data_IF_732549490532
#
_entry.id   IF_732549490532
#
_cell.length_a   1.000
_cell.length_b   1.000
_cell.length_c   1.000
_cell.angle_alpha   90.00
_cell.angle_beta   90.00
_cell.angle_gamma   90.00
#
_symmetry.space_group_name_H-M   'P 1'
#
loop_
_entity.id
_entity.type
_entity.pdbx_description
1 polymer ?
#
# COMPACT_ATOMS: atom_id res chain seq x y z
N UNK A 1 6.08 9.80 1.79
CA UNK A 1 5.14 10.73 2.72
C UNK A 1 3.80 10.74 3.68
N UNK A 2 4.23 9.98 4.45
CA UNK A 2 2.68 9.76 5.46
C UNK A 2 2.78 10.71 7.05
N UNK A 3 2.11 11.76 6.42
CA UNK A 3 1.67 12.90 8.00
C UNK A 3 -0.13 12.71 7.90
N UNK A 4 -0.71 11.81 8.66
CA UNK A 4 -1.98 11.95 9.10
C UNK A 4 -2.89 11.62 10.37
N UNK A 5 -2.06 12.42 11.25
CA UNK A 5 -2.80 12.37 12.38
C UNK A 5 -2.23 14.55 12.58
N UNK A 6 -3.21 15.39 13.59
CA UNK A 6 -4.21 16.04 14.12
C UNK A 6 -5.27 16.45 13.55
N UNK A 7 -5.66 16.92 12.65
CA UNK A 7 -6.58 17.74 11.49
C UNK A 7 -7.98 17.01 11.43
N UNK A 8 -8.16 15.63 11.68
CA UNK A 8 -9.37 14.53 11.20
C UNK A 8 -10.97 15.07 12.84
N UNK A 9 -10.36 15.93 13.76
CA UNK A 9 -11.25 16.04 15.01
C UNK A 9 -12.06 17.28 14.54
N UNK A 10 -10.97 18.34 14.21
CA UNK A 10 -11.58 19.83 13.93
C UNK A 10 -12.29 20.22 12.87
N UNK A 11 -12.42 18.93 11.85
CA UNK A 11 -13.14 19.34 10.99
C UNK A 11 -14.48 18.70 10.22
N UNK A 12 -14.45 17.61 11.33
CA UNK A 12 -16.10 17.03 11.61
C UNK A 12 -17.07 17.99 12.02
N UNK A 13 -16.52 19.19 13.23
CA UNK A 13 -17.87 19.70 13.90
C UNK A 13 -17.72 21.02 12.88
N UNK A 14 -17.26 21.22 11.47
CA UNK A 14 -17.71 22.57 10.42
C UNK A 14 -18.91 21.65 9.37
N UNK A 15 -19.14 20.67 9.17
CA UNK A 15 -20.23 20.61 8.17
C UNK A 15 -19.10 20.76 6.80
N UNK A 16 -18.19 20.21 6.23
CA UNK A 16 -17.44 20.27 4.84
C UNK A 16 -17.22 19.19 4.89
N UNK A 17 -17.74 18.52 4.09
CA UNK A 17 -17.32 17.29 3.18
C UNK A 17 -16.30 17.75 2.60
N UNK A 18 -14.90 16.60 3.57
CA UNK A 18 -13.79 16.55 2.97
C UNK A 18 -13.27 15.12 2.34
N UNK A 19 -13.99 15.41 0.37
CA UNK A 19 -13.17 15.27 -0.29
C UNK A 19 -11.58 14.36 0.23
N UNK A 20 -11.24 13.07 0.29
CA UNK A 20 -9.90 12.99 0.84
C UNK A 20 -9.23 13.98 0.90
N UNK A 21 -8.45 14.64 2.00
CA UNK A 21 -7.18 15.17 2.07
C UNK A 21 -6.09 14.60 1.76
N UNK A 22 -5.45 14.87 0.31
CA UNK A 22 -4.50 14.59 0.24
C UNK A 22 -3.18 15.57 0.74
N UNK A 23 -2.57 15.09 1.17
CA UNK A 23 -1.85 15.67 2.38
C UNK A 23 -0.74 16.08 1.02
N UNK A 24 -0.79 15.93 -0.02
CA UNK A 24 0.40 16.38 -0.96
C UNK A 24 0.41 17.39 -1.45
N UNK A 25 1.47 18.11 -1.67
CA UNK A 25 1.35 19.52 -2.15
C UNK A 25 0.93 19.12 -3.96
N UNK A 26 1.12 17.82 -4.05
CA UNK A 26 0.93 17.02 -5.98
C UNK A 26 -0.50 17.21 -6.04
N UNK A 27 -1.47 16.54 -4.96
CA UNK A 27 -2.36 15.90 -5.77
C UNK A 27 -3.13 17.54 -6.21
N UNK A 28 -3.30 18.82 -6.27
CA UNK A 28 -3.77 19.44 -7.75
C UNK A 28 -3.44 19.58 -9.08
N UNK A 29 -1.82 19.27 -8.85
CA UNK A 29 -1.45 18.92 -9.98
C UNK A 29 -1.91 17.16 -10.53
N UNK A 30 -1.37 16.40 -9.56
CA UNK A 30 -1.80 14.76 -10.39
C UNK A 30 -3.63 14.84 -10.91
N UNK A 31 -4.64 15.94 -10.69
CA UNK A 31 -5.91 16.05 -10.62
C UNK A 31 -5.51 16.30 -12.42
N UNK A 32 -5.24 16.98 -12.50
CA UNK A 32 -4.81 17.93 -14.10
C UNK A 32 -4.28 16.90 -15.01
N UNK A 33 -3.31 15.61 -14.46
CA UNK A 33 -2.86 14.41 -15.86
C UNK A 33 -3.94 14.00 -15.97
N UNK A 34 -3.66 12.95 -17.49
CA UNK A 34 -5.01 12.69 -17.90
C UNK A 34 -5.64 11.25 -17.39
N UNK A 35 -4.70 10.78 -16.11
CA UNK A 35 -4.96 9.50 -15.06
C UNK A 35 -6.00 10.12 -14.32
N UNK A 36 -5.89 11.54 -13.87
CA UNK A 36 -6.59 12.42 -12.73
C UNK A 36 -6.57 11.67 -11.23
N UNK A 37 -5.36 11.23 -10.83
CA UNK A 37 -4.29 10.88 -10.27
C UNK A 37 -5.06 9.13 -9.92
N UNK A 38 -5.71 8.20 -10.63
CA UNK A 38 -6.67 7.25 -10.51
C UNK A 38 -5.33 5.95 -9.87
N UNK A 39 -4.33 6.27 -10.35
CA UNK A 39 -2.84 5.72 -10.25
C UNK A 39 -2.52 5.26 -8.97
N UNK A 40 -2.81 6.17 -8.10
CA UNK A 40 -2.57 6.94 -6.85
C UNK A 40 -3.74 6.28 -5.79
N UNK A 41 -4.93 5.94 -6.09
CA UNK A 41 -6.48 5.64 -5.73
C UNK A 41 -5.27 4.43 -4.72
N UNK A 42 -4.91 3.15 -4.66
CA UNK A 42 -4.09 2.37 -3.85
C UNK A 42 -3.27 2.86 -3.07
N UNK A 43 -2.38 3.77 -3.47
CA UNK A 43 -1.65 4.51 -2.62
C UNK A 43 -2.66 5.43 -1.19
N UNK A 44 -3.72 6.15 -1.85
CA UNK A 44 -4.47 6.72 -0.68
C UNK A 44 -5.10 5.96 0.12
N UNK A 45 -6.32 5.25 -0.61
CA UNK A 45 -7.04 4.76 0.18
C UNK A 45 -6.94 2.99 0.09
N UNK A 46 -6.39 2.50 -0.95
CA UNK A 46 -6.04 0.65 -1.03
C UNK A 46 -7.53 0.36 -1.27
N UNK A 47 -8.28 1.19 -1.69
CA UNK A 47 -9.28 0.86 -2.83
C UNK A 47 -9.41 1.43 -4.44
N UNK A 48 -10.14 0.68 -4.85
CA UNK A 48 -10.25 1.01 -6.74
C UNK A 48 -10.75 2.62 -6.94
N UNK A 49 -10.17 3.12 -7.81
CA UNK A 49 -10.76 4.61 -8.37
C UNK A 49 -12.14 4.95 -8.44
N UNK A 50 -13.24 5.77 -7.58
CA UNK A 50 -14.42 5.85 -7.31
C UNK A 50 -14.61 7.33 -7.95
N UNK A 51 -15.67 7.53 -8.94
CA UNK A 51 -16.51 6.24 -9.42
C UNK A 51 -15.30 5.26 -10.44
N UNK A 52 -15.92 4.70 -11.07
CA UNK A 52 -15.38 3.60 -11.86
C UNK A 52 -14.64 4.34 -13.41
N UNK A 53 -13.49 4.02 -13.43
CA UNK A 53 -13.04 4.43 -14.68
C UNK A 53 -13.73 4.15 -15.96
N UNK A 54 -14.25 5.15 -16.67
CA UNK A 54 -14.75 4.70 -18.51
C UNK A 54 -13.98 4.11 -18.95
N UNK A 55 -14.16 3.41 -20.40
CA UNK A 55 -13.34 2.32 -20.91
C UNK A 55 -12.23 3.20 -21.90
N UNK A 56 -12.28 4.44 -22.11
CA UNK A 56 -11.51 5.41 -22.44
C UNK A 56 -10.25 5.61 -21.31
N UNK A 57 -10.70 6.05 -20.27
CA UNK A 57 -9.66 6.33 -19.07
C UNK A 57 -8.99 4.96 -18.89
N UNK A 58 -9.74 4.02 -18.51
CA UNK A 58 -9.06 2.70 -18.90
C UNK A 58 -8.10 2.44 -20.05
N UNK A 59 -8.30 2.91 -20.92
CA UNK A 59 -6.90 2.56 -22.00
C UNK A 59 -6.09 3.40 -21.78
N UNK A 60 -6.10 4.66 -21.91
CA UNK A 60 -5.67 5.97 -21.26
C UNK A 60 -4.25 5.28 -19.82
N UNK A 61 -5.15 4.62 -19.08
CA UNK A 61 -4.36 4.51 -17.98
C UNK A 61 -3.09 3.13 -18.47
N UNK A 62 -4.06 2.31 -18.71
CA UNK A 62 -3.08 1.25 -19.39
C UNK A 62 -1.66 1.69 -20.64
N UNK A 63 -2.22 2.42 -21.48
CA UNK A 63 -1.28 3.33 -22.06
C UNK A 63 0.13 4.14 -21.68
N UNK A 64 -0.46 4.69 -20.12
CA UNK A 64 0.40 5.13 -19.18
C UNK A 64 1.62 4.07 -18.78
N UNK A 65 0.75 3.25 -18.03
CA UNK A 65 1.79 1.76 -17.45
C UNK A 65 2.64 1.51 -18.09
N UNK A 66 2.40 1.48 -19.77
CA UNK A 66 3.02 0.36 -20.73
C UNK A 66 3.71 1.50 -21.10
N UNK A 67 3.97 2.64 -21.08
CA UNK A 67 5.26 3.40 -21.72
C UNK A 67 5.92 3.29 -20.32
N UNK A 68 5.60 3.56 -18.91
CA UNK A 68 6.19 3.52 -17.97
C UNK A 68 7.04 2.23 -18.00
N UNK A 69 6.17 1.03 -17.75
CA UNK A 69 7.23 -0.28 -17.78
C UNK A 69 8.49 -0.62 -18.76
N UNK A 70 7.88 -0.08 -20.63
CA UNK A 70 8.78 -0.10 -21.37
C UNK A 70 9.94 0.32 -21.19
N UNK A 71 9.59 2.05 -20.34
CA UNK A 71 10.95 2.50 -19.97
C UNK A 71 11.83 2.01 -19.03
N UNK A 72 11.14 1.21 -17.75
CA UNK A 72 12.01 0.58 -16.95
C UNK A 72 12.68 -0.60 -17.38
N UNK A 73 12.07 -0.85 -18.09
CA UNK A 73 12.42 -2.67 -19.33
C UNK A 73 13.86 -1.96 -19.57
N UNK A 74 13.84 -0.82 -20.37
CA UNK A 74 14.96 -0.51 -21.45
C UNK A 74 16.40 0.05 -20.07
N UNK A 75 16.07 -0.42 -19.23
CA UNK A 75 16.91 -0.04 -17.94
C UNK A 75 17.58 -1.26 -17.47
N UNK A 76 17.04 -2.60 -17.84
CA UNK A 76 16.89 -3.92 -17.14
C UNK A 76 16.60 -4.24 -16.17
N UNK A 77 15.46 -3.13 -15.99
CA UNK A 77 14.40 -3.39 -14.69
C UNK A 77 13.32 -4.87 -15.60
N UNK A 78 13.47 -6.03 -14.99
CA UNK A 78 12.65 -6.96 -15.37
C UNK A 78 11.48 -7.32 -14.32
N UNK A 79 11.25 -7.13 -12.75
CA UNK A 79 10.13 -6.96 -12.25
C UNK A 79 10.41 -6.37 -11.17
N UNK A 80 9.07 -6.04 -10.92
CA UNK A 80 8.84 -4.67 -9.03
C UNK A 80 7.77 -5.47 -8.67
N UNK A 81 7.72 -4.96 -7.57
CA UNK A 81 6.81 -4.93 -6.67
C UNK A 81 5.64 -3.94 -6.86
N UNK A 82 4.55 -3.22 -7.40
CA UNK A 82 3.61 -2.34 -6.71
C UNK A 82 3.17 -2.31 -5.56
N UNK A 83 3.83 -1.57 -4.42
CA UNK A 83 3.66 -2.04 -3.05
C UNK A 83 2.73 -1.15 -2.72
N UNK A 84 1.75 -0.56 -3.74
CA UNK A 84 0.32 0.76 -3.63
C UNK A 84 -0.90 0.46 -4.65
N UNK A 85 -0.60 -1.23 -4.82
CA UNK A 85 -1.77 -1.34 -5.42
C UNK A 85 -2.65 -1.67 -5.61
N UNK A 86 -4.14 -1.63 -6.03
CA UNK A 86 -5.54 -2.62 -5.93
C UNK A 86 -5.75 -2.84 -7.00
N UNK A 87 -7.25 -3.94 -6.94
CA UNK A 87 -7.71 -4.84 -8.00
C UNK A 87 -7.70 -3.94 -9.11
N UNK A 88 -8.05 -2.42 -9.45
CA UNK A 88 -8.05 -2.14 -10.97
C UNK A 88 -6.69 -2.06 -11.60
N UNK A 89 -5.78 -1.89 -10.35
CA UNK A 89 -4.45 -2.06 -11.57
C UNK A 89 -3.76 -2.99 -11.61
N UNK A 90 -4.16 -4.40 -10.90
CA UNK A 90 -4.45 -5.51 -10.91
C UNK A 90 -5.14 -6.51 -12.98
N UNK A 91 -6.29 -5.56 -12.68
CA UNK A 91 -6.83 -5.43 -13.91
C UNK A 91 -6.36 -4.88 -15.23
N UNK A 92 -5.52 -3.69 -15.15
CA UNK A 92 -4.87 -2.91 -15.83
C UNK A 92 -3.48 -3.69 -16.50
N UNK A 93 -2.91 -4.50 -15.60
CA UNK A 93 -2.07 -5.24 -15.75
C UNK A 93 -2.26 -6.70 -15.96
N UNK A 94 -2.73 -7.20 -15.55
CA UNK A 94 -3.60 -8.59 -16.52
C UNK A 94 -3.88 -7.94 -17.83
N UNK A 95 -4.83 -6.96 -18.16
CA UNK A 95 -4.92 -6.70 -19.26
C UNK A 95 -3.66 -6.39 -20.27
N UNK A 96 -2.67 -6.23 -19.98
CA UNK A 96 -1.17 -5.47 -20.49
C UNK A 96 -0.73 -7.22 -21.03
N UNK A 97 -0.90 -7.99 -19.70
CA UNK A 97 -0.29 -9.07 -20.15
C UNK A 97 -1.15 -10.37 -21.09
N UNK A 98 -2.35 -10.23 -20.83
CA UNK A 98 -3.17 -10.67 -22.18
C UNK A 98 -3.12 -10.15 -23.71
N UNK A 99 -2.40 -8.85 -23.95
CA UNK A 99 -2.22 -8.59 -25.30
C UNK A 99 -0.81 -8.37 -25.50
N UNK A 100 -0.06 -9.21 -24.44
CA UNK A 100 1.52 -9.18 -24.42
C UNK A 100 1.75 -8.03 -24.91
N UNK A 101 1.73 -7.09 -24.12
CA UNK A 101 2.45 -5.80 -23.98
C UNK A 101 3.00 -5.78 -22.35
N UNK A 102 3.05 -6.30 -21.58
CA UNK A 102 3.48 -6.31 -20.13
C UNK A 102 4.86 -6.85 -20.35
N UNK A 103 6.01 -6.03 -19.82
CA UNK A 103 7.33 -6.44 -20.44
C UNK A 103 7.86 -6.46 -18.49
N UNK A 104 7.19 -6.86 -17.78
CA UNK A 104 7.92 -6.68 -16.25
C UNK A 104 6.80 -7.27 -15.63
N UNK A 105 7.12 -8.56 -14.70
CA UNK A 105 7.08 -9.62 -13.81
C UNK A 105 6.08 -8.68 -12.42
N UNK A 106 5.15 -8.07 -12.34
CA UNK A 106 4.18 -7.81 -11.24
C UNK A 106 3.90 -8.10 -10.58
N UNK A 107 4.35 -7.85 -8.95
CA UNK A 107 3.50 -8.68 -8.21
C UNK A 107 2.86 -7.05 -7.43
N UNK A 108 1.22 -7.12 -7.11
CA UNK A 108 0.66 -6.05 -6.67
C UNK A 108 0.40 -6.83 -5.24
N UNK A 109 0.70 -6.09 -3.88
CA UNK A 109 -0.19 -6.58 -2.75
C UNK A 109 -1.15 -6.40 -2.52
N UNK A 110 -2.19 -6.47 -1.53
CA UNK A 110 -3.72 -5.80 -1.09
C UNK A 110 -2.55 -5.11 0.40
N UNK A 111 -3.32 -3.58 -0.29
CA UNK A 111 -2.82 -2.44 0.83
C UNK A 111 -3.43 -2.35 2.01
N UNK A 112 -3.14 -2.70 3.24
CA UNK A 112 -3.89 -3.04 3.94
C UNK A 112 -3.53 -1.50 4.87
N UNK A 113 -4.40 -0.70 5.89
CA UNK A 113 -5.03 0.53 5.87
C UNK A 113 -5.15 0.21 7.29
N UNK A 114 -4.55 1.32 8.34
CA UNK A 114 -4.56 1.11 9.68
C UNK A 114 -7.07 1.67 10.27
N UNK A 115 -7.28 1.77 9.19
CA UNK A 115 -8.57 2.52 9.69
C UNK A 115 -9.08 1.34 8.82
N UNK A 116 -8.99 0.21 8.05
CA UNK A 116 -9.52 -0.78 7.94
C UNK A 116 -10.03 -1.62 9.23
N UNK A 117 -11.09 -2.77 8.48
CA UNK A 117 -11.34 -3.66 9.32
C UNK A 117 -10.65 -4.83 9.05
N UNK A 118 -10.29 -5.45 10.10
CA UNK A 118 -9.17 -7.00 9.77
C UNK A 118 -9.81 -7.87 9.01
N UNK A 119 -11.39 -7.24 8.86
CA UNK A 119 -12.09 -8.53 7.53
C UNK A 119 -11.92 -8.44 6.02
N UNK A 120 -10.76 -6.84 5.78
CA UNK A 120 -10.42 -6.81 4.57
C UNK A 120 -9.61 -7.82 4.52
N UNK A 121 -8.93 -8.32 5.21
CA UNK A 121 -7.16 -9.20 4.51
C UNK A 121 -7.78 -10.35 3.79
N UNK A 122 -9.62 -10.49 3.61
CA UNK A 122 -9.63 -11.86 2.66
C UNK A 122 -9.61 -10.92 1.39
N UNK A 123 -9.40 -10.03 0.97
CA UNK A 123 -9.37 -9.13 0.07
C UNK A 123 -7.77 -9.76 -0.84
N UNK A 124 -6.94 -10.10 0.21
CA UNK A 124 -6.12 -10.37 -0.04
C UNK A 124 -5.58 -12.23 -0.97
N UNK A 125 -6.72 -12.33 -0.17
CA UNK A 125 -6.91 -13.75 -0.74
C UNK A 125 -7.02 -14.41 -2.00
N UNK A 126 -8.71 -12.98 -2.35
CA UNK A 126 -9.54 -12.95 -3.82
C UNK A 126 -8.10 -12.32 -4.66
N UNK A 127 -7.41 -11.34 -4.12
CA UNK A 127 -6.41 -11.47 -5.05
C UNK A 127 -5.33 -11.97 -5.52
N UNK A 128 -5.15 -12.94 -4.60
CA UNK A 128 -4.19 -14.10 -4.91
C UNK A 128 -5.12 -15.30 -5.89
N UNK A 129 -6.41 -15.21 -5.57
CA UNK A 129 -7.38 -16.64 -6.09
C UNK A 129 -7.79 -15.98 -7.43
N UNK A 130 -7.38 -14.75 -7.99
CA UNK A 130 -7.88 -14.23 -9.26
C UNK A 130 -6.24 -13.66 -10.12
N UNK A 131 -5.33 -13.85 -9.20
CA UNK A 131 -3.96 -13.00 -9.93
C UNK A 131 -2.64 -13.68 -9.11
N UNK A 132 -2.10 -15.13 -10.06
CA UNK A 132 -1.84 -16.00 -9.53
C UNK A 132 -0.84 -16.49 -11.08
N UNK A 133 -0.46 -15.46 -12.18
CA UNK A 133 0.07 -15.52 -13.17
C UNK A 133 1.88 -15.52 -12.97
N UNK A 134 2.43 -16.08 -14.26
CA UNK A 134 3.80 -15.85 -14.02
C UNK A 134 3.80 -14.56 -14.35
N UNK A 135 3.41 -13.52 -14.66
CA UNK A 135 4.03 -11.94 -14.83
C UNK A 135 3.25 -11.11 -13.67
N UNK A 136 1.96 -11.50 -13.33
CA UNK A 136 1.22 -10.75 -13.05
C UNK A 136 0.66 -11.76 -11.71
N UNK A 137 0.91 -11.10 -10.21
CA UNK A 137 0.04 -11.77 -9.38
C UNK A 137 0.22 -10.89 -8.03
N UNK A 138 -0.46 -11.49 -7.35
CA UNK A 138 -0.76 -11.22 -5.47
C UNK A 138 -0.96 -12.05 -5.03
N UNK A 139 0.22 -12.29 -3.88
CA UNK A 139 0.08 -13.00 -2.28
C UNK A 139 0.61 -12.58 -1.56
N UNK A 140 0.61 -11.31 -0.98
CA UNK A 140 1.07 -10.52 -0.42
C UNK A 140 -0.06 -9.26 0.61
N UNK A 141 0.10 -9.02 1.75
CA UNK A 141 -0.12 -7.58 2.23
C UNK A 141 0.72 -6.70 2.88
N UNK A 142 0.74 -5.67 2.08
CA UNK A 142 1.51 -4.72 2.49
C UNK A 142 0.72 -3.16 3.21
N UNK A 143 1.16 -3.14 4.67
CA UNK A 143 0.95 -1.85 5.17
C UNK A 143 1.68 -1.24 5.63
N UNK A 144 2.46 0.28 6.40
CA UNK A 144 3.27 1.40 6.82
C UNK A 144 2.75 1.04 8.36
N UNK A 145 3.77 1.12 9.05
CA UNK A 145 3.90 1.08 10.76
C UNK A 145 4.35 2.50 11.15
N UNK A 146 4.78 3.47 9.99
CA UNK A 146 5.36 4.75 10.33
C UNK A 146 5.48 5.56 8.66
N UNK A 147 5.81 6.97 9.31
CA UNK A 147 6.03 7.78 7.85
C UNK A 147 7.61 7.62 8.08
N UNK A 148 8.47 9.12 7.95
CA UNK A 148 9.68 9.32 7.50
C UNK A 148 10.54 10.26 8.07
N UNK A 149 11.44 10.52 8.12
CA UNK A 149 12.51 10.89 8.98
C UNK A 149 12.31 12.40 8.91
N UNK A 150 12.05 13.24 8.00
CA UNK A 150 12.48 14.83 7.26
C UNK A 150 10.51 15.18 7.39
N UNK A 151 9.72 14.23 7.75
CA UNK A 151 8.79 14.95 8.29
C UNK A 151 8.12 14.43 9.93
N UNK A 152 9.38 13.96 10.87
CA UNK A 152 9.38 13.63 12.24
C UNK A 152 8.15 12.55 12.20
N UNK A 153 7.23 11.31 11.51
CA UNK A 153 6.94 10.99 11.46
C UNK A 153 7.02 9.69 11.49
N UNK A 154 8.26 9.52 11.10
CA UNK A 154 9.21 7.71 11.76
C UNK A 154 8.94 7.67 13.24
N UNK A 155 8.89 6.48 13.55
CA UNK A 155 8.43 5.89 14.79
C UNK A 155 9.98 5.69 15.08
N UNK A 156 10.67 6.67 15.98
CA UNK A 156 12.33 6.48 17.05
C UNK A 156 12.04 5.76 18.02
N UNK A 157 12.93 5.23 18.66
CA UNK A 157 13.12 5.38 20.17
C UNK A 157 13.55 6.46 21.00
N UNK A 158 14.15 7.13 20.27
CA UNK A 158 14.06 8.01 21.30
C UNK A 158 13.67 9.92 20.61
N UNK A 159 13.28 10.85 21.34
CA UNK A 159 12.82 11.76 21.18
C UNK A 159 13.87 12.51 19.31
N UNK A 160 12.97 13.42 18.64
CA UNK A 160 13.14 13.86 17.31
C UNK A 160 14.38 15.13 18.50
N UNK A 161 15.52 15.42 17.75
CA UNK A 161 16.25 16.68 18.66
C UNK A 161 15.46 17.92 18.38
N UNK A 162 14.76 18.61 17.33
CA UNK A 162 14.04 19.52 17.09
C UNK A 162 12.86 19.46 17.25
N UNK A 163 11.68 18.26 17.79
CA UNK A 163 10.40 18.57 17.70
C UNK A 163 10.50 17.79 19.32
N UNK A 164 11.23 17.06 20.17
CA UNK A 164 10.95 16.41 20.95
C UNK A 164 9.73 15.40 21.11
N UNK A 165 9.30 14.96 19.85
CA UNK A 165 8.21 13.86 19.54
C UNK A 165 9.23 12.31 19.04
N UNK A 166 8.81 11.62 19.33
CA UNK A 166 9.10 10.24 18.77
C UNK A 166 8.66 9.83 17.88
N UNK A 167 7.46 10.54 16.92
CA UNK A 167 6.51 9.84 16.31
C UNK A 167 5.33 9.43 16.48
N UNK A 168 4.22 8.81 15.53
CA UNK A 168 3.41 7.79 15.92
C UNK A 168 3.37 7.07 15.40
N UNK A 169 3.47 5.52 15.77
CA UNK A 169 3.17 4.50 15.12
C UNK A 169 1.52 4.86 14.23
N UNK A 170 1.41 4.36 13.33
CA UNK A 170 -0.10 4.15 12.13
C UNK A 170 -0.79 3.20 13.15
N UNK A 171 -0.03 1.83 13.47
CA UNK A 171 -1.08 1.15 14.43
C UNK A 171 -0.74 0.93 15.39
N UNK A 172 -1.78 0.65 16.16
CA UNK A 172 -1.47 0.54 17.70
C UNK A 172 -0.77 -1.47 17.25
N UNK A 173 0.12 -1.45 18.56
CA UNK A 173 0.57 -2.78 18.53
C UNK A 173 -0.28 -4.22 18.18
N UNK A 174 -0.96 -3.97 19.67
CA UNK A 174 -2.08 -5.44 19.69
C UNK A 174 -3.18 -5.95 18.31
N UNK A 175 -3.45 -4.75 17.90
CA UNK A 175 -4.28 -4.63 16.77
C UNK A 175 -3.14 -4.99 15.23
N UNK A 176 -1.82 -4.62 15.10
CA UNK A 176 -0.32 -4.67 14.33
C UNK A 176 -1.00 -6.46 14.09
N UNK A 177 -0.37 -7.12 15.99
CA UNK A 177 -0.11 -8.23 16.43
C UNK A 177 -1.43 -9.48 15.84
N UNK A 178 -2.31 -8.51 15.69
CA UNK A 178 -3.62 -9.32 15.14
C UNK A 178 -3.75 -9.37 13.44
N UNK A 179 -3.24 -8.32 13.35
CA UNK A 179 -3.53 -8.14 11.35
C UNK A 179 -2.51 -9.49 11.14
N UNK A 180 -0.95 -9.25 11.69
CA UNK A 180 0.36 -10.30 11.72
C UNK A 180 -0.21 -11.77 11.81
N UNK A 181 -0.72 -12.21 12.54
CA UNK A 181 -1.16 -13.43 12.84
C UNK A 181 -2.41 -13.69 12.19
N UNK A 182 -3.19 -13.22 11.80
CA UNK A 182 -4.10 -13.58 10.77
C UNK A 182 -3.73 -13.71 9.24
N UNK A 183 -3.22 -12.58 8.54
CA UNK A 183 -1.95 -13.17 7.74
C UNK A 183 -1.55 -13.69 7.07
N UNK A 184 -0.59 -14.33 8.22
CA UNK A 184 0.32 -15.55 8.19
C UNK A 184 -0.67 -16.04 8.22
N UNK A 185 -1.40 -16.80 8.75
CA UNK A 185 -2.42 -17.92 8.60
C UNK A 185 -3.12 -18.42 7.55
N UNK A 186 -3.48 -17.37 6.69
CA UNK A 186 -3.86 -17.26 4.99
C UNK A 186 -2.60 -17.64 4.35
N UNK A 187 -1.52 -18.07 5.09
CA UNK A 187 -0.12 -18.18 4.07
C UNK A 187 0.03 -16.71 3.06
N UNK A 188 -0.10 -15.46 3.62
CA UNK A 188 0.16 -14.72 2.91
C UNK A 188 1.66 -14.34 3.59
N UNK A 189 2.47 -13.53 2.50
CA UNK A 189 3.54 -12.67 2.69
C UNK A 189 3.03 -11.37 3.07
N UNK A 190 3.98 -10.79 4.37
CA UNK A 190 3.55 -9.65 5.22
C UNK A 190 5.25 -8.74 4.65
N UNK A 191 4.68 -7.54 4.19
CA UNK A 191 5.33 -6.20 4.29
C UNK A 191 4.85 -5.18 4.63
N UNK A 192 6.07 -4.67 5.35
CA UNK A 192 5.82 -3.05 5.90
C UNK A 192 6.96 -2.28 6.04
N UNK A 193 6.42 -1.40 5.43
CA UNK A 193 7.10 0.04 5.72
C UNK A 193 7.42 0.09 6.91
N UNK A 194 8.93 0.31 7.20
CA UNK A 194 9.40 1.07 8.63
C UNK A 194 10.74 1.33 8.68
N UNK A 195 10.69 2.74 8.65
CA UNK A 195 11.72 3.72 8.96
C UNK A 195 11.93 4.08 10.11
N UNK A 196 11.76 4.38 10.97
CA UNK A 196 12.33 4.78 12.55
C UNK A 196 12.44 2.90 13.07
N UNK A 197 13.36 3.50 14.22
CA UNK A 197 14.06 1.94 14.71
C UNK A 197 12.98 1.80 15.82
N UNK A 198 12.07 2.55 16.32
CA UNK A 198 10.87 1.93 16.71
C UNK A 198 10.17 1.82 16.00
N UNK A 199 9.52 1.72 15.19
CA UNK A 199 9.08 1.27 13.84
C UNK A 199 8.87 0.02 14.02
N UNK A 200 10.43 -0.33 13.31
CA UNK A 200 11.18 -1.82 13.75
C UNK A 200 10.98 -2.94 14.12
N UNK A 201 11.24 -2.52 15.25
CA UNK A 201 10.84 -3.15 16.54
C UNK A 201 9.34 -3.48 16.53
N UNK A 202 8.63 -2.60 16.69
CA UNK A 202 6.97 -3.30 16.40
C UNK A 202 6.47 -4.16 14.78
N UNK A 203 7.51 -4.15 14.15
CA UNK A 203 7.17 -4.82 12.81
C UNK A 203 7.21 -6.28 13.47
N UNK A 204 8.70 -6.23 13.67
CA UNK A 204 9.75 -7.43 14.24
C UNK A 204 8.56 -8.17 15.35
N UNK A 205 8.14 -7.36 16.30
CA UNK A 205 6.77 -8.09 17.50
C UNK A 205 6.14 -8.61 17.08
N UNK A 206 5.42 -7.77 15.84
CA UNK A 206 3.68 -8.62 15.31
C UNK A 206 4.10 -10.07 14.45
N UNK A 207 5.59 -10.05 13.81
CA UNK A 207 5.99 -10.80 13.21
C UNK A 207 6.33 -12.22 14.29
N UNK A 208 6.80 -11.63 15.42
CA UNK A 208 6.74 -12.67 15.93
C UNK A 208 5.92 -13.32 16.93
N UNK A 209 4.80 -12.20 17.13
CA UNK A 209 3.23 -12.77 17.22
C UNK A 209 2.63 -13.72 16.72
N UNK A 210 2.66 -13.26 15.47
CA UNK A 210 2.07 -14.04 14.53
C UNK A 210 2.91 -15.98 14.26
N UNK A 211 4.60 -15.96 14.10
CA UNK A 211 5.36 -17.17 14.29
C UNK A 211 5.06 -17.67 15.63
N UNK A 212 4.37 -17.32 17.01
CA UNK A 212 4.21 -18.01 18.14
C UNK A 212 2.94 -18.57 18.48
N UNK A 213 1.95 -17.73 17.35
CA UNK A 213 0.53 -18.66 17.51
C UNK A 213 0.55 -19.33 16.19
N UNK A 214 1.15 -19.20 15.18
CA UNK A 214 1.23 -20.18 13.87
C UNK A 214 2.04 -21.20 13.64
N UNK A 215 3.62 -20.56 14.25
CA UNK A 215 4.24 -21.85 14.42
C UNK A 215 5.21 -20.90 13.05
N UNK A 216 6.26 -22.06 13.03
CA UNK A 216 7.31 -21.42 12.42
C UNK A 216 7.31 -21.80 10.94
N UNK A 217 6.96 -21.14 9.80
CA UNK A 217 7.35 -21.27 8.63
C UNK A 217 8.19 -20.15 7.68
N UNK A 218 8.83 -21.08 6.77
CA UNK A 218 9.23 -19.71 5.49
C UNK A 218 8.22 -18.84 4.83
N UNK A 219 8.17 -17.88 5.74
CA UNK A 219 7.12 -16.71 5.47
C UNK A 219 7.60 -15.75 4.77
N UNK A 220 8.50 -15.48 4.84
CA UNK A 220 9.82 -14.43 4.46
C UNK A 220 9.41 -12.81 4.63
N UNK A 221 8.54 -13.16 5.36
CA UNK A 221 7.96 -11.26 6.18
C UNK A 221 8.95 -10.54 5.83
N UNK A 222 9.15 -9.27 5.78
CA UNK A 222 9.63 -8.23 5.23
C UNK A 222 9.36 -6.78 5.55
#
# INVERSE_FOLDING_TARGET
MAVINERVEVVRKVGIEVLAPSSDALGPVLRLTVSGARELAGYETGSDPVPSPSAAERAADMDLIEASLKNIASKGITGLHNMDGNFYQLELLSALEAKGRLTCRTEVPMHFKNFDSIDRLEEAVEMRQQYSGDMVWSNRVKMFMDGVVESRTAVMTRPYTDTGTTGDPLFPQPFFDEICTRADAMGLQIAVHAIGDGAVHRVLNGYEAARRVNGPRDSRHR
#
